data_IF_652991810860
#
_entry.id   IF_652991810860
#
_cell.length_a   1.000
_cell.length_b   1.000
_cell.length_c   1.000
_cell.angle_alpha   90.00
_cell.angle_beta   90.00
_cell.angle_gamma   90.00
#
_symmetry.space_group_name_H-M   'P 1'
#
loop_
_entity.id
_entity.type
_entity.pdbx_description
1 polymer ?
#
# COMPACT_ATOMS: atom_id res chain seq x y z
N UNK A 1 7.03 26.03 -8.43
CA UNK A 1 6.74 24.44 -8.06
C UNK A 1 7.28 24.09 -6.45
N UNK A 2 8.88 24.53 -6.34
CA UNK A 2 9.44 24.30 -5.31
C UNK A 2 9.00 24.98 -4.63
N UNK A 3 8.62 26.21 -4.44
CA UNK A 3 8.64 27.19 -3.00
C UNK A 3 6.87 26.85 -2.61
N UNK A 4 6.14 26.44 -3.33
CA UNK A 4 4.82 26.21 -2.86
C UNK A 4 4.92 24.86 -2.03
N UNK A 5 5.50 23.85 -2.76
CA UNK A 5 6.02 22.11 -2.04
C UNK A 5 6.25 22.70 -0.75
N UNK A 6 7.19 23.54 -0.07
CA UNK A 6 7.82 23.70 1.04
C UNK A 6 6.77 24.72 2.20
N UNK A 7 5.46 25.00 1.43
CA UNK A 7 5.05 26.02 2.30
C UNK A 7 3.45 24.95 2.86
N UNK A 8 2.82 24.36 1.36
CA UNK A 8 2.12 22.60 1.68
C UNK A 8 2.53 22.15 2.67
N UNK A 9 4.24 21.12 2.73
CA UNK A 9 4.54 20.17 3.39
C UNK A 9 4.76 20.46 5.05
N UNK A 10 4.88 21.65 5.34
CA UNK A 10 5.16 22.14 6.99
C UNK A 10 3.88 21.95 7.62
N UNK A 11 2.87 21.84 7.22
CA UNK A 11 1.42 21.48 7.78
C UNK A 11 0.76 20.46 8.28
N UNK A 12 1.17 19.47 7.41
CA UNK A 12 0.66 18.22 7.78
C UNK A 12 1.34 17.55 8.82
N UNK A 13 0.73 17.06 10.08
CA UNK A 13 1.15 16.30 10.75
C UNK A 13 1.03 14.71 10.79
N UNK A 14 1.90 14.37 9.68
CA UNK A 14 2.21 12.83 9.62
C UNK A 14 2.97 12.22 11.13
N UNK A 15 2.78 12.61 12.22
CA UNK A 15 3.06 12.33 13.53
C UNK A 15 2.63 11.18 13.85
N UNK A 16 1.34 11.72 13.95
CA UNK A 16 -0.09 10.74 14.38
C UNK A 16 0.15 9.26 13.34
N UNK A 17 -0.07 9.47 11.92
CA UNK A 17 0.51 8.32 11.62
C UNK A 17 1.68 7.59 11.75
N UNK A 18 2.86 7.83 12.33
CA UNK A 18 3.64 7.28 12.84
C UNK A 18 3.17 6.51 14.15
N UNK A 19 3.17 7.97 14.83
CA UNK A 19 2.24 7.00 16.37
C UNK A 19 1.93 6.11 16.10
N UNK A 20 0.44 6.25 15.46
CA UNK A 20 -0.72 5.36 15.11
C UNK A 20 -0.31 3.31 15.34
N UNK A 21 0.69 3.86 13.82
CA UNK A 21 1.65 2.47 13.03
C UNK A 21 3.00 1.63 14.27
N UNK A 22 3.60 2.30 15.64
CA UNK A 22 4.28 2.25 15.88
C UNK A 22 3.09 1.63 17.64
N UNK A 23 2.07 2.23 17.70
CA UNK A 23 1.10 1.20 18.96
C UNK A 23 0.95 -0.02 19.05
N UNK A 24 1.11 -0.75 18.19
CA UNK A 24 0.89 -2.06 17.83
C UNK A 24 2.24 -3.02 18.57
N UNK A 25 3.09 -2.52 18.52
CA UNK A 25 4.76 -2.67 19.15
C UNK A 25 4.52 -3.10 20.47
N UNK A 26 4.29 -2.33 21.41
CA UNK A 26 4.61 -2.54 22.74
C UNK A 26 3.16 -3.74 22.67
N UNK A 27 2.45 -3.66 22.58
CA UNK A 27 1.49 -4.86 22.53
C UNK A 27 1.70 -6.26 21.93
N UNK A 28 2.34 -6.27 21.25
CA UNK A 28 3.00 -7.26 20.68
C UNK A 28 4.07 -7.79 21.31
N UNK A 29 4.63 -7.24 21.74
CA UNK A 29 6.28 -7.82 22.94
C UNK A 29 4.87 -8.51 23.78
N UNK A 30 4.47 -7.57 24.56
CA UNK A 30 3.91 -7.98 25.57
C UNK A 30 2.83 -9.43 25.82
N UNK A 31 2.39 -9.66 24.43
CA UNK A 31 1.59 -11.08 23.99
C UNK A 31 3.08 -11.70 23.59
N UNK A 32 4.27 -11.75 23.14
CA UNK A 32 4.43 -12.65 22.77
C UNK A 32 5.37 -13.02 24.13
N UNK A 33 5.49 -12.40 25.08
CA UNK A 33 5.87 -12.63 26.23
C UNK A 33 4.74 -13.72 27.03
N UNK A 34 3.74 -13.15 27.03
CA UNK A 34 2.72 -13.84 27.89
C UNK A 34 2.42 -15.32 27.07
N UNK A 35 2.60 -15.45 26.15
CA UNK A 35 2.44 -16.11 24.87
C UNK A 35 3.54 -17.31 25.35
N UNK A 36 5.17 -17.00 25.47
CA UNK A 36 6.00 -17.90 26.15
C UNK A 36 5.98 -18.14 27.22
N UNK A 37 5.08 -17.42 28.30
CA UNK A 37 4.65 -18.02 29.74
C UNK A 37 3.59 -18.84 29.55
N UNK A 38 3.17 -18.81 29.01
CA UNK A 38 1.70 -20.00 28.90
C UNK A 38 2.16 -21.36 27.97
N UNK A 39 3.10 -20.87 27.20
CA UNK A 39 3.78 -22.44 26.53
C UNK A 39 4.38 -22.93 27.72
N UNK A 40 5.45 -22.32 28.71
CA UNK A 40 5.61 -22.72 29.66
C UNK A 40 4.98 -23.54 30.86
N UNK A 41 4.37 -23.01 31.40
CA UNK A 41 3.09 -23.61 32.46
C UNK A 41 2.62 -24.88 31.54
N UNK A 42 2.10 -24.45 30.17
CA UNK A 42 1.58 -26.05 30.15
C UNK A 42 2.61 -27.24 30.05
N UNK A 43 3.60 -26.98 29.45
CA UNK A 43 4.39 -28.13 29.86
C UNK A 43 4.64 -28.59 31.11
N UNK A 44 4.71 -27.96 32.38
CA UNK A 44 4.86 -27.96 33.48
C UNK A 44 2.93 -28.67 34.60
N UNK A 45 2.21 -28.44 33.30
CA UNK A 45 0.78 -29.60 33.86
C UNK A 45 0.41 -28.18 34.74
N UNK A 46 0.80 -27.25 34.76
CA UNK A 46 -0.07 -26.00 35.83
C UNK A 46 -1.58 -25.84 35.18
N UNK A 47 -2.50 -26.24 35.31
CA UNK A 47 -3.18 -26.17 34.23
C UNK A 47 -4.15 -24.70 34.97
N UNK A 48 -4.40 -24.58 36.08
CA UNK A 48 -5.16 -23.19 37.06
C UNK A 48 -4.59 -22.23 36.29
N UNK A 49 -2.79 -22.32 35.87
CA UNK A 49 -2.14 -21.01 35.94
C UNK A 49 -2.37 -20.78 34.34
N UNK A 50 -2.28 -21.63 33.51
CA UNK A 50 -2.47 -21.44 32.31
C UNK A 50 -3.94 -21.05 31.58
N UNK A 51 -5.07 -21.31 32.71
CA UNK A 51 -6.10 -20.68 32.64
C UNK A 51 -6.27 -18.98 32.83
N UNK A 52 -5.57 -19.19 33.53
CA UNK A 52 -5.34 -17.33 34.21
C UNK A 52 -4.80 -16.52 33.46
N UNK A 53 -3.49 -17.10 33.03
CA UNK A 53 -2.87 -16.07 31.71
C UNK A 53 -3.56 -15.82 30.72
N UNK A 54 -4.11 -17.39 30.29
CA UNK A 54 -4.93 -16.98 29.27
C UNK A 54 -6.11 -16.14 28.93
N UNK A 55 -6.53 -16.29 30.01
CA UNK A 55 -7.60 -15.23 30.65
C UNK A 55 -7.06 -13.86 30.26
N UNK A 56 -6.02 -13.32 30.80
CA UNK A 56 -5.23 -11.83 30.93
C UNK A 56 -5.03 -11.80 29.49
N UNK A 57 -4.29 -12.63 28.78
CA UNK A 57 -3.99 -12.75 27.40
C UNK A 57 -5.13 -12.27 26.05
N UNK A 58 -6.60 -13.01 26.44
CA UNK A 58 -7.73 -12.29 25.84
C UNK A 58 -8.08 -10.86 26.26
N UNK A 59 -7.90 -10.62 27.61
CA UNK A 59 -8.44 -9.43 28.22
C UNK A 59 -7.32 -8.39 27.21
N UNK A 60 -6.36 -8.42 27.40
CA UNK A 60 -5.24 -7.15 26.64
C UNK A 60 -5.60 -7.65 25.34
N UNK A 61 -6.07 -8.77 24.50
CA UNK A 61 -6.25 -8.75 22.74
C UNK A 61 -7.56 -7.89 22.80
N UNK A 62 -8.70 -8.14 23.17
CA UNK A 62 -10.12 -7.77 23.30
C UNK A 62 -9.95 -5.97 23.58
N UNK A 63 -9.11 -5.72 24.93
CA UNK A 63 -8.91 -4.26 25.42
C UNK A 63 -7.98 -3.33 23.90
N UNK A 64 -6.78 -4.06 23.81
CA UNK A 64 -5.96 -3.35 22.75
C UNK A 64 -6.54 -3.40 21.09
N UNK A 65 -7.73 -4.27 21.02
CA UNK A 65 -8.32 -3.90 19.58
C UNK A 65 -9.74 -2.91 19.58
N UNK A 66 -10.11 -2.88 21.05
CA UNK A 66 -11.22 -2.02 20.99
C UNK A 66 -10.48 -0.36 20.94
N UNK A 67 -9.36 -0.03 21.58
CA UNK A 67 -8.48 1.20 21.80
C UNK A 67 -8.22 1.20 20.18
N UNK A 68 -7.23 0.08 19.60
CA UNK A 68 -6.76 0.41 18.64
C UNK A 68 -8.09 0.73 17.08
N UNK A 69 -9.24 0.24 17.42
CA UNK A 69 -10.43 0.60 16.48
C UNK A 69 -10.75 1.77 16.82
N UNK A 70 -11.18 2.71 17.60
CA UNK A 70 -11.02 3.90 18.15
C UNK A 70 -10.29 5.18 17.32
N UNK A 71 -8.77 4.89 17.86
CA UNK A 71 -8.05 5.78 17.59
C UNK A 71 -7.82 5.58 16.26
N UNK A 72 -8.06 4.70 15.31
CA UNK A 72 -8.00 4.30 14.04
C UNK A 72 -9.17 5.10 13.30
N UNK A 73 -10.68 5.33 14.11
CA UNK A 73 -11.87 5.88 13.52
C UNK A 73 -11.26 7.33 13.27
N UNK A 74 -10.62 7.94 14.39
CA UNK A 74 -10.32 9.19 14.42
C UNK A 74 -9.06 9.95 13.63
N UNK A 75 -8.66 8.53 13.59
CA UNK A 75 -7.25 9.40 12.78
C UNK A 75 -7.96 9.85 11.30
N UNK A 76 -8.36 8.64 10.79
CA UNK A 76 -8.53 8.48 9.90
C UNK A 76 -9.96 9.45 8.74
N UNK A 77 -11.07 9.92 10.25
CA UNK A 77 -11.69 11.38 10.32
C UNK A 77 -11.05 12.09 9.80
N UNK A 78 -9.53 12.36 11.04
CA UNK A 78 -8.56 14.03 10.82
C UNK A 78 -7.85 13.95 9.24
N UNK A 79 -7.43 12.78 8.99
CA UNK A 79 -7.06 12.13 7.48
C UNK A 79 -7.87 12.53 6.37
N UNK A 80 -9.28 12.73 6.37
CA UNK A 80 -10.02 12.92 5.17
C UNK A 80 -10.13 14.59 5.23
N UNK A 81 -10.06 15.68 6.23
CA UNK A 81 -10.57 16.50 6.68
C UNK A 81 -8.92 17.27 6.25
N UNK A 82 -7.69 16.30 6.41
CA UNK A 82 -6.72 16.89 5.81
C UNK A 82 -6.37 17.00 4.29
N UNK A 83 -6.65 15.80 3.88
CA UNK A 83 -6.76 15.54 2.35
C UNK A 83 -7.65 16.80 1.71
N UNK A 84 -8.73 16.73 2.24
CA UNK A 84 -9.69 18.06 1.59
C UNK A 84 -9.33 19.34 1.44
N UNK A 85 -8.66 19.43 2.56
CA UNK A 85 -7.94 20.89 2.72
C UNK A 85 -6.81 21.51 2.27
N UNK A 86 -5.87 20.11 1.59
CA UNK A 86 -4.71 19.97 0.72
C UNK A 86 -5.31 19.79 -0.75
N UNK A 87 -6.40 19.67 -1.24
CA UNK A 87 -6.88 19.46 -2.45
C UNK A 87 -7.34 20.64 -2.59
N UNK A 88 -8.23 21.50 -1.69
CA UNK A 88 -8.58 22.80 -2.04
C UNK A 88 -7.29 23.38 -2.21
N UNK A 89 -6.50 23.99 -1.18
CA UNK A 89 -5.39 24.69 -1.70
C UNK A 89 -4.80 23.96 -2.53
N UNK A 90 -4.53 23.17 -3.13
CA UNK A 90 -3.71 22.53 -4.16
C UNK A 90 -4.83 23.40 -5.86
N UNK A 91 -6.39 23.48 -5.86
CA UNK A 91 -6.98 24.18 -6.83
C UNK A 91 -6.75 25.78 -6.49
N UNK A 92 -6.42 26.07 -5.27
CA UNK A 92 -6.76 27.89 -5.25
C UNK A 92 -5.47 27.78 -6.03
N UNK A 93 -4.71 27.54 -6.16
CA UNK A 93 -3.17 27.39 -6.51
C UNK A 93 -2.61 27.53 -7.77
N UNK A 94 -3.70 26.84 -8.25
CA UNK A 94 -3.80 26.06 -9.66
C UNK A 94 -4.47 27.58 -10.28
N UNK A 95 -5.71 27.39 -9.60
CA UNK A 95 -6.19 28.52 -10.36
C UNK A 95 -5.73 30.35 -10.15
N UNK A 96 -4.78 30.16 -9.41
CA UNK A 96 -3.69 31.58 -9.14
C UNK A 96 -2.56 31.40 -10.61
N UNK A 97 -2.69 30.25 -11.45
CA UNK A 97 -1.26 30.42 -12.59
C UNK A 97 -1.83 31.13 -13.77
N UNK A 98 -1.01 32.09 -14.21
CA UNK A 98 -1.15 32.69 -15.45
C UNK A 98 -1.22 31.89 -16.48
N UNK A 99 -2.52 32.38 -17.31
CA UNK A 99 -2.87 31.80 -18.59
C UNK A 99 -2.00 31.16 -19.57
N UNK A 100 -1.24 31.85 -19.48
CA UNK A 100 0.50 31.56 -20.37
C UNK A 100 0.70 30.44 -20.01
N UNK A 101 0.87 29.85 -18.77
CA UNK A 101 0.75 28.46 -18.28
C UNK A 101 -0.59 26.84 -18.92
N UNK A 102 -1.57 27.83 -18.41
CA UNK A 102 -2.91 27.11 -18.76
C UNK A 102 -3.29 26.79 -19.92
N UNK A 103 -2.44 27.41 -21.19
CA UNK A 103 -2.26 27.34 -22.72
C UNK A 103 -1.84 26.35 -22.92
N UNK A 104 -0.73 26.31 -22.76
CA UNK A 104 0.41 25.02 -23.07
C UNK A 104 0.20 23.31 -22.24
N UNK A 105 -0.81 23.69 -21.40
CA UNK A 105 -1.06 22.39 -20.70
C UNK A 105 -2.94 21.30 -21.36
N UNK A 106 -2.43 19.88 -21.26
CA UNK A 106 -3.89 19.30 -21.35
C UNK A 106 -4.47 19.59 -20.83
N UNK A 107 -5.39 19.55 -20.87
CA UNK A 107 -6.82 19.24 -20.12
C UNK A 107 -6.54 17.86 -19.21
N UNK A 108 -6.48 17.49 -19.98
CA UNK A 108 -6.08 15.73 -19.27
C UNK A 108 -5.06 15.44 -18.25
N UNK A 109 -4.54 16.01 -19.11
CA UNK A 109 -2.33 15.68 -18.53
C UNK A 109 -3.08 16.91 -16.66
N UNK A 110 -3.32 17.59 -16.60
CA UNK A 110 -3.91 18.82 -15.85
C UNK A 110 -4.87 17.80 -14.74
N UNK A 111 -6.41 17.32 -15.32
CA UNK A 111 -7.07 16.45 -14.85
C UNK A 111 -6.14 14.77 -13.58
N UNK A 112 -5.44 14.44 -14.09
CA UNK A 112 -3.98 13.09 -14.07
C UNK A 112 -3.06 13.35 -12.64
N UNK A 113 -3.18 14.89 -12.87
CA UNK A 113 -2.10 15.60 -11.59
C UNK A 113 -3.03 15.89 -10.35
N UNK A 114 -4.35 16.37 -10.66
CA UNK A 114 -5.14 16.85 -9.72
C UNK A 114 -6.14 15.62 -9.00
N UNK A 115 -6.03 14.32 -9.90
CA UNK A 115 -6.35 13.20 -9.55
C UNK A 115 -5.25 12.16 -9.06
N UNK A 116 -4.70 11.50 -9.54
CA UNK A 116 -3.85 10.31 -9.18
C UNK A 116 -2.46 10.93 -8.65
N UNK A 117 -2.03 11.86 -9.52
CA UNK A 117 -0.59 11.95 -8.53
C UNK A 117 -0.54 12.51 -7.60
N UNK A 118 -1.82 13.71 -7.33
CA UNK A 118 -2.34 13.86 -5.68
C UNK A 118 -2.71 12.90 -4.96
N UNK A 119 -2.96 11.73 -5.00
CA UNK A 119 -3.42 10.60 -4.22
C UNK A 119 -2.61 10.07 -4.07
N UNK A 120 -1.38 9.50 -4.91
CA UNK A 120 -0.50 8.70 -4.87
C UNK A 120 0.84 9.77 -3.89
N UNK A 121 0.33 10.60 -4.15
CA UNK A 121 1.79 11.67 -2.89
C UNK A 121 1.15 11.50 -1.60
N UNK A 122 -0.21 11.83 -1.33
CA UNK A 122 -0.82 11.82 -0.17
C UNK A 122 -0.79 10.46 0.24
N UNK A 123 -0.95 8.83 -0.38
CA UNK A 123 -0.99 7.71 0.26
C UNK A 123 0.75 7.72 0.29
N UNK A 124 2.18 8.09 -0.17
CA UNK A 124 3.22 7.86 0.55
C UNK A 124 3.24 8.56 1.41
N UNK A 125 2.82 9.66 1.77
CA UNK A 125 3.07 10.39 2.74
C UNK A 125 2.37 9.75 4.08
N UNK A 126 1.21 9.26 4.32
CA UNK A 126 0.01 9.08 4.81
C UNK A 126 0.24 7.65 5.88
N UNK A 127 0.58 6.48 4.62
CA UNK A 127 0.69 5.31 4.25
C UNK A 127 1.99 4.48 4.40
N UNK A 128 2.54 4.95 3.18
CA UNK A 128 3.61 4.35 3.22
C UNK A 128 5.28 4.56 3.55
N UNK A 129 5.32 5.79 4.14
CA UNK A 129 6.21 6.66 5.26
C UNK A 129 5.71 5.59 6.20
N UNK A 130 4.98 6.65 7.06
CA UNK A 130 4.53 5.83 8.91
C UNK A 130 5.07 4.23 8.74
N UNK A 131 4.34 3.69 8.03
CA UNK A 131 4.31 2.15 7.65
C UNK A 131 6.39 1.36 7.73
N UNK A 132 7.10 2.26 6.43
CA UNK A 132 8.18 2.22 6.96
C UNK A 132 8.87 2.36 8.22
N UNK A 133 8.61 3.31 8.71
CA UNK A 133 9.15 3.72 10.01
C UNK A 133 8.55 2.93 11.30
N UNK A 134 7.29 2.25 11.25
CA UNK A 134 7.31 1.24 11.61
C UNK A 134 7.81 -0.05 11.55
N UNK A 135 7.96 -0.29 10.17
CA UNK A 135 8.84 -1.82 10.15
C UNK A 135 10.48 -1.74 10.39
N UNK A 136 10.87 -0.78 10.32
CA UNK A 136 12.11 -0.36 10.68
C UNK A 136 12.19 -0.54 12.48
N UNK A 137 11.50 0.11 13.10
CA UNK A 137 10.89 0.03 14.72
C UNK A 137 11.02 -1.77 15.15
N UNK A 138 9.50 -2.06 14.28
CA UNK A 138 9.99 -3.32 14.26
C UNK A 138 11.11 -4.32 14.55
N UNK A 139 12.11 -4.50 13.65
CA UNK A 139 12.63 -4.86 13.15
C UNK A 139 13.66 -4.64 14.19
N UNK A 140 13.82 -3.63 14.60
CA UNK A 140 14.83 -2.71 16.00
C UNK A 140 14.66 -3.57 17.17
N UNK A 141 13.05 -3.18 17.74
CA UNK A 141 12.87 -3.85 18.73
C UNK A 141 13.02 -5.13 18.89
N UNK A 142 11.99 -6.07 18.47
CA UNK A 142 12.06 -7.15 17.83
C UNK A 142 13.59 -8.09 18.26
N UNK A 143 14.08 -7.46 17.47
CA UNK A 143 15.51 -7.95 17.26
C UNK A 143 16.42 -7.65 17.99
N UNK A 144 16.18 -6.78 18.70
CA UNK A 144 16.80 -6.63 19.70
C UNK A 144 16.28 -7.13 21.19
N UNK A 145 14.83 -7.22 21.39
CA UNK A 145 14.99 -8.76 21.98
C UNK A 145 15.19 -10.19 21.92
N UNK A 146 14.93 -10.10 20.50
CA UNK A 146 15.81 -11.64 20.63
C UNK A 146 17.11 -12.34 20.48
N UNK A 147 17.92 -10.65 20.69
CA UNK A 147 19.49 -10.92 20.97
C UNK A 147 19.70 -10.84 22.18
N UNK A 148 19.12 -10.32 23.06
CA UNK A 148 18.96 -10.38 24.23
C UNK A 148 18.42 -11.78 24.87
N UNK A 149 17.53 -12.48 24.15
CA UNK A 149 17.17 -14.13 24.42
C UNK A 149 18.36 -14.57 24.17
N UNK A 150 18.16 -14.82 22.69
CA UNK A 150 20.03 -15.86 22.31
C UNK A 150 20.21 -15.06 20.86
N UNK A 151 21.43 -15.12 21.08
CA UNK A 151 21.64 -14.26 19.67
C UNK A 151 22.29 -15.17 18.58
N UNK A 152 22.31 -16.20 18.92
CA UNK A 152 22.29 -17.09 17.61
C UNK A 152 21.00 -17.22 17.03
N UNK A 153 19.76 -17.27 18.01
CA UNK A 153 18.79 -17.73 17.24
C UNK A 153 18.63 -15.91 16.17
N UNK A 154 18.71 -15.30 16.77
CA UNK A 154 18.56 -13.53 16.47
C UNK A 154 19.26 -13.36 15.24
N UNK A 155 20.32 -13.67 14.97
CA UNK A 155 21.08 -13.94 14.15
C UNK A 155 20.66 -14.84 12.99
N UNK A 156 20.14 -15.86 12.89
CA UNK A 156 19.63 -16.92 11.93
C UNK A 156 18.36 -16.23 11.94
N UNK A 157 17.65 -15.67 12.42
CA UNK A 157 16.30 -15.11 12.12
C UNK A 157 16.32 -13.88 11.40
N UNK A 158 17.36 -12.86 11.46
CA UNK A 158 17.61 -11.97 10.79
C UNK A 158 18.31 -12.73 9.60
N UNK A 159 18.87 -13.42 8.80
CA UNK A 159 19.61 -13.71 7.83
C UNK A 159 18.66 -14.82 7.02
N UNK A 160 17.56 -15.44 7.90
CA UNK A 160 16.22 -15.67 6.97
C UNK A 160 15.26 -15.30 6.33
N UNK A 161 14.90 -13.64 6.88
CA UNK A 161 13.97 -12.33 6.89
C UNK A 161 14.92 -11.42 5.95
N UNK A 162 16.16 -11.26 5.76
CA UNK A 162 17.36 -10.62 4.83
C UNK A 162 16.46 -12.41 3.30
N UNK A 163 16.59 -13.51 3.51
CA UNK A 163 16.27 -14.01 2.46
C UNK A 163 15.18 -13.88 1.59
N UNK A 164 14.24 -13.29 2.43
CA UNK A 164 13.34 -13.09 2.22
C UNK A 164 13.17 -12.00 1.32
N UNK A 165 13.64 -10.83 1.27
CA UNK A 165 14.14 -9.64 0.32
C UNK A 165 13.97 -10.30 -1.04
N UNK A 166 14.55 -11.21 -1.48
CA UNK A 166 15.17 -11.91 -2.32
C UNK A 166 14.24 -11.62 -3.60
N UNK A 167 13.04 -12.86 -3.18
CA UNK A 167 12.02 -12.61 -4.43
C UNK A 167 11.63 -11.69 -5.11
N UNK A 168 10.54 -10.77 -3.89
CA UNK A 168 10.52 -9.60 -4.58
C UNK A 168 11.04 -8.30 -4.73
N UNK A 169 12.79 -8.54 -5.06
CA UNK A 169 13.73 -7.56 -5.48
C UNK A 169 13.68 -8.22 -7.32
N UNK A 170 13.94 -9.39 -6.95
CA UNK A 170 13.89 -10.44 -8.38
C UNK A 170 12.80 -9.70 -9.39
N UNK A 171 11.42 -9.77 -9.21
CA UNK A 171 10.16 -9.98 -10.03
C UNK A 171 9.91 -8.23 -10.01
N UNK A 172 10.27 -7.62 -9.30
CA UNK A 172 10.02 -5.88 -9.48
C UNK A 172 10.45 -5.55 -10.71
N UNK A 173 10.95 -5.84 -10.92
CA UNK A 173 11.51 -5.27 -12.51
C UNK A 173 10.65 -5.71 -13.83
N UNK A 174 11.12 -6.89 -13.38
CA UNK A 174 9.95 -7.23 -14.54
C UNK A 174 8.73 -6.68 -14.36
N UNK A 175 7.82 -7.32 -13.07
CA UNK A 175 6.26 -6.17 -12.96
C UNK A 175 6.10 -5.12 -13.42
N UNK A 176 7.04 -3.78 -12.88
CA UNK A 176 7.16 -2.73 -13.86
C UNK A 176 7.62 -2.60 -15.02
N UNK A 177 8.19 -3.22 -15.69
CA UNK A 177 7.79 -3.18 -17.03
C UNK A 177 6.70 -3.82 -17.73
N UNK A 178 5.54 -4.90 -17.37
CA UNK A 178 4.56 -5.27 -17.58
C UNK A 178 3.66 -4.26 -16.92
N UNK A 179 4.00 -3.66 -16.33
CA UNK A 179 2.48 -2.74 -15.38
C UNK A 179 2.35 -1.58 -16.48
N UNK A 180 3.97 -0.95 -16.71
CA UNK A 180 3.78 -0.01 -17.47
C UNK A 180 3.31 -0.59 -19.22
N UNK A 181 3.72 -1.84 -19.90
CA UNK A 181 2.71 -2.15 -21.31
C UNK A 181 1.40 -2.27 -20.53
N UNK A 182 0.61 -2.86 -19.20
CA UNK A 182 -0.60 -2.73 -19.62
C UNK A 182 -1.48 -1.48 -19.63
N UNK A 183 -0.88 -0.34 -18.81
CA UNK A 183 -0.98 1.00 -18.72
C UNK A 183 -1.41 1.50 -20.06
N UNK A 184 0.22 1.25 -21.33
CA UNK A 184 -0.13 1.93 -22.01
C UNK A 184 -1.36 1.44 -23.11
N UNK A 185 -1.27 0.25 -23.00
CA UNK A 185 -2.67 -0.69 -23.94
C UNK A 185 -3.84 -0.41 -23.49
N UNK A 186 -4.22 0.01 -22.22
CA UNK A 186 -5.07 0.78 -20.94
C UNK A 186 -5.78 1.69 -21.88
N UNK A 187 -4.69 2.91 -22.08
CA UNK A 187 -4.67 4.20 -22.73
C UNK A 187 -4.72 4.12 -24.18
N UNK A 188 -4.57 3.01 -25.21
CA UNK A 188 -4.86 3.03 -26.22
C UNK A 188 -6.49 2.76 -26.41
N UNK A 189 -6.78 1.56 -25.18
CA UNK A 189 -7.92 1.03 -24.91
C UNK A 189 -9.12 2.68 -25.06
N UNK A 190 -8.45 3.18 -24.20
CA UNK A 190 -9.49 4.20 -23.74
C UNK A 190 -9.91 5.61 -24.69
N UNK A 191 -8.56 5.63 -25.29
CA UNK A 191 -8.61 6.79 -26.48
C UNK A 191 -9.35 6.20 -27.44
N UNK A 192 -9.36 5.01 -27.82
CA UNK A 192 -9.99 3.82 -29.11
C UNK A 192 -11.62 4.45 -28.60
N UNK A 193 -12.05 4.09 -27.23
CA UNK A 193 -13.63 4.12 -26.93
C UNK A 193 -13.62 5.83 -27.19
N UNK A 194 -13.05 6.80 -26.80
CA UNK A 194 -13.21 7.59 -26.93
C UNK A 194 -13.55 8.45 -27.96
N UNK A 195 -12.46 7.77 -28.85
CA UNK A 195 -13.05 7.97 -30.43
C UNK A 195 -14.80 7.70 -31.02
N UNK A 196 -14.59 6.11 -30.48
CA UNK A 196 -16.03 5.82 -30.85
C UNK A 196 -17.20 6.10 -30.28
N UNK A 197 -17.21 7.15 -29.39
CA UNK A 197 -18.02 7.72 -27.92
C UNK A 197 -18.16 9.64 -29.38
N UNK A 198 -17.26 9.89 -29.63
CA UNK A 198 -16.82 11.38 -30.45
C UNK A 198 -17.97 10.93 -31.65
N UNK A 199 -17.33 9.70 -32.50
CA UNK A 199 -17.89 9.45 -33.98
C UNK A 199 -19.03 8.37 -33.77
N UNK A 200 -19.43 8.62 -33.10
CA UNK A 200 -20.71 7.47 -32.68
C UNK A 200 -21.87 7.31 -34.23
N UNK A 201 -22.14 8.48 -34.33
CA UNK A 201 -23.29 8.97 -35.49
C UNK A 201 -22.49 8.60 -36.48
N UNK A 202 -21.53 8.96 -36.64
CA UNK A 202 -20.50 7.76 -38.08
C UNK A 202 -20.26 6.35 -38.19
N UNK A 203 -19.87 5.92 -37.48
CA UNK A 203 -20.16 4.63 -36.83
C UNK A 203 -21.51 3.84 -37.46
N UNK A 204 -22.60 4.52 -36.82
CA UNK A 204 -24.16 4.08 -37.07
C UNK A 204 -24.41 4.81 -38.72
N UNK A 205 -23.95 5.72 -39.17
CA UNK A 205 -24.49 6.22 -40.56
C UNK A 205 -23.86 4.78 -41.52
N UNK A 206 -22.31 4.83 -41.08
CA UNK A 206 -21.56 3.53 -41.99
C UNK A 206 -21.33 2.23 -41.56
N UNK A 207 -22.37 1.85 -40.65
CA UNK A 207 -22.59 0.51 -40.38
C UNK A 207 -21.00 -0.14 -39.84
N UNK A 208 -20.04 0.72 -39.59
CA UNK A 208 -18.72 0.16 -38.67
C UNK A 208 -18.86 -0.11 -37.69
N UNK A 209 -19.74 -0.62 -36.80
CA UNK A 209 -19.98 -1.02 -35.19
C UNK A 209 -19.49 -2.68 -35.10
N UNK A 210 -19.02 -3.84 -36.48
CA UNK A 210 -18.67 -4.92 -36.63
C UNK A 210 -17.23 -4.62 -36.39
N UNK A 211 -16.67 -4.02 -37.31
CA UNK A 211 -15.15 -3.39 -37.66
C UNK A 211 -14.55 -3.05 -36.09
N UNK A 212 -15.37 -1.90 -35.07
CA UNK A 212 -14.74 -1.55 -34.36
C UNK A 212 -14.97 -2.31 -33.14
N UNK A 213 -16.00 -3.32 -32.78
CA UNK A 213 -15.94 -4.32 -31.90
C UNK A 213 -14.86 -5.12 -32.05
N UNK A 214 -14.71 -5.88 -33.38
CA UNK A 214 -13.14 -7.05 -33.76
C UNK A 214 -11.99 -6.10 -33.72
N UNK A 215 -12.09 -4.26 -33.36
CA UNK A 215 -10.94 -3.83 -33.47
C UNK A 215 -10.56 -3.88 -31.47
N UNK A 216 -11.36 -3.33 -31.04
CA UNK A 216 -11.45 -3.03 -29.65
C UNK A 216 -11.15 -4.85 -29.41
N UNK A 217 -11.78 -5.94 -29.34
CA UNK A 217 -11.37 -7.41 -29.08
C UNK A 217 -9.87 -7.63 -28.99
N UNK A 218 -9.27 -7.51 -29.92
CA UNK A 218 -7.79 -7.29 -30.34
C UNK A 218 -6.86 -6.78 -29.10
N UNK A 219 -7.58 -5.15 -29.14
CA UNK A 219 -6.60 -4.55 -28.09
C UNK A 219 -6.84 -5.34 -26.43
N UNK A 220 -8.00 -5.88 -26.24
CA UNK A 220 -8.44 -6.62 -25.26
C UNK A 220 -7.64 -8.04 -25.14
N UNK A 221 -7.49 -8.72 -26.53
CA UNK A 221 -6.64 -9.98 -26.24
C UNK A 221 -5.00 -9.66 -26.38
N UNK A 222 -4.22 -8.06 -26.68
CA UNK A 222 -3.07 -7.66 -26.35
C UNK A 222 -3.13 -7.96 -24.85
N UNK A 223 -4.06 -6.69 -24.10
CA UNK A 223 -4.34 -6.44 -22.85
C UNK A 223 -4.36 -7.46 -21.65
N UNK A 224 -5.26 -8.81 -22.25
CA UNK A 224 -5.37 -10.31 -21.11
C UNK A 224 -3.70 -10.95 -21.51
N UNK A 225 -2.99 -10.72 -22.46
CA UNK A 225 -1.87 -11.47 -22.98
C UNK A 225 -0.96 -10.90 -21.58
N UNK A 226 -0.72 -9.73 -21.73
CA UNK A 226 0.59 -9.26 -20.96
C UNK A 226 -0.03 -9.21 -19.28
N UNK A 227 -1.52 -8.90 -19.15
CA UNK A 227 -1.86 -9.33 -17.67
C UNK A 227 -1.44 -11.01 -17.38
N UNK A 228 -1.80 -11.95 -18.23
CA UNK A 228 -1.37 -13.21 -17.89
C UNK A 228 0.11 -13.28 -17.57
N UNK A 229 1.05 -12.84 -18.02
CA UNK A 229 2.79 -12.84 -17.63
C UNK A 229 3.08 -12.25 -16.42
N UNK A 230 2.03 -10.92 -16.01
CA UNK A 230 1.50 -10.26 -14.94
C UNK A 230 1.39 -11.08 -13.79
N UNK A 231 0.13 -11.97 -13.94
CA UNK A 231 -0.49 -12.84 -12.72
C UNK A 231 0.39 -13.81 -12.84
N UNK A 232 1.25 -14.45 -13.30
CA UNK A 232 1.91 -15.54 -13.65
C UNK A 232 3.44 -15.23 -12.47
N UNK A 233 4.03 -13.59 -12.94
CA UNK A 233 5.21 -13.75 -12.07
C UNK A 233 4.77 -12.98 -10.59
N UNK A 234 3.56 -12.34 -10.32
CA UNK A 234 3.36 -12.35 -9.32
C UNK A 234 2.71 -13.49 -8.38
N UNK A 235 1.82 -14.23 -8.98
CA UNK A 235 1.72 -15.75 -7.91
C UNK A 235 3.28 -16.27 -7.88
N UNK A 236 4.28 -16.29 -8.74
CA UNK A 236 5.57 -17.40 -8.37
C UNK A 236 5.62 -16.16 -7.46
N UNK A 237 5.84 -14.79 -7.11
CA UNK A 237 6.21 -14.15 -6.19
C UNK A 237 5.87 -14.82 -5.25
N UNK A 238 4.72 -14.50 -5.02
CA UNK A 238 3.97 -15.13 -3.94
C UNK A 238 4.20 -16.50 -3.51
N UNK A 239 3.88 -17.51 -3.90
CA UNK A 239 4.56 -18.88 -3.61
C UNK A 239 5.67 -18.82 -3.30
N UNK A 240 6.78 -18.39 -3.71
CA UNK A 240 7.83 -18.35 -3.12
C UNK A 240 8.45 -17.62 -2.16
N UNK A 241 7.60 -16.26 -1.55
CA UNK A 241 7.07 -15.96 -0.31
C UNK A 241 7.26 -17.28 0.60
N UNK A 242 5.39 -17.57 0.07
CA UNK A 242 4.91 -18.43 1.16
C UNK A 242 6.18 -19.73 1.47
N UNK A 243 6.40 -20.50 0.73
CA UNK A 243 7.53 -21.30 0.66
C UNK A 243 8.75 -21.04 1.64
N UNK A 244 9.15 -19.82 1.41
CA UNK A 244 9.88 -19.37 2.27
C UNK A 244 9.84 -19.23 3.57
N UNK A 245 8.41 -18.43 4.06
CA UNK A 245 7.73 -18.55 5.14
C UNK A 245 7.61 -19.63 5.73
N UNK A 246 7.15 -20.56 5.29
CA UNK A 246 6.61 -22.05 5.86
C UNK A 246 8.52 -22.88 6.30
N UNK A 247 9.47 -22.52 5.70
CA UNK A 247 10.51 -22.50 6.28
C UNK A 247 11.33 -22.77 7.12
N UNK A 248 10.58 -21.36 8.37
CA UNK A 248 10.95 -20.47 9.18
C UNK A 248 10.04 -21.04 11.15
#
# INVERSE_FOLDING_TARGET
MVAMQNCFWRRMRYEKAIGLKLMPIPFQLLQAFLLSQLVLLATDGEVRKVGFYGGILLGLLVFYHGISMVLKMKYKKEKRIEIQIAKLSFYQSYLRLPLEKLYHSSVGEDLEHFTNDFDTVMEKRFEKFPSLVAAVAEVLIFGGYLFFLNPMMAVLLLAIGMVQIVPPLIVKKYMQVNYENCRDIEAEITDFILTAFSGFLTIKIYNLTEWWLNRLEKLYARYRRIGKESIYASNGEMALYEFLSQLL
#
